data_IF_104187252654
#
_entry.id   IF_104187252654
#
_cell.length_a   1.000
_cell.length_b   1.000
_cell.length_c   1.000
_cell.angle_alpha   90.00
_cell.angle_beta   90.00
_cell.angle_gamma   90.00
#
_symmetry.space_group_name_H-M   'P 1'
#
loop_
_entity.id
_entity.type
_entity.pdbx_description
1 polymer ?
#
# COMPACT_ATOMS: atom_id res chain seq x y z
N UNK A 1 0.28 29.04 10.22
CA UNK A 1 -0.50 28.12 10.09
C UNK A 1 -0.32 27.43 8.68
N UNK A 2 0.45 26.06 9.00
CA UNK A 2 0.92 24.96 7.83
C UNK A 2 -0.02 24.36 7.14
N UNK A 3 -0.45 25.12 6.24
CA UNK A 3 -1.83 24.40 5.10
C UNK A 3 -1.17 23.09 5.20
N UNK A 4 -1.62 22.36 5.69
CA UNK A 4 -1.62 20.61 5.16
C UNK A 4 -2.57 19.86 4.99
N UNK A 5 -3.24 19.79 4.01
CA UNK A 5 -4.54 18.98 4.28
C UNK A 5 -4.28 18.62 2.42
N UNK A 6 -3.75 18.38 1.70
CA UNK A 6 -2.99 17.70 0.96
C UNK A 6 -2.40 16.59 0.45
N UNK A 7 -2.28 15.99 0.54
CA UNK A 7 -1.49 14.72 1.04
C UNK A 7 -2.63 13.68 0.68
N UNK A 8 -2.74 13.58 -0.56
CA UNK A 8 -4.25 12.90 -1.45
C UNK A 8 -3.72 11.34 -1.18
N UNK A 9 -3.94 10.95 0.11
CA UNK A 9 -3.47 9.01 0.48
C UNK A 9 -4.14 9.02 1.86
N UNK A 10 -5.65 8.38 1.49
CA UNK A 10 -6.62 7.86 2.41
C UNK A 10 -6.05 6.19 3.16
N UNK A 11 -5.84 6.22 4.14
CA UNK A 11 -6.04 4.95 5.22
C UNK A 11 -7.75 4.41 4.91
N UNK A 12 -7.95 3.28 4.12
CA UNK A 12 -9.25 3.07 4.18
C UNK A 12 -9.75 1.61 5.09
N UNK A 13 -8.73 1.14 5.04
CA UNK A 13 -9.03 -0.39 6.22
C UNK A 13 -8.08 -0.55 7.57
N UNK A 14 -7.19 1.01 6.95
CA UNK A 14 -5.78 0.59 8.59
C UNK A 14 -6.13 2.29 8.90
N UNK A 15 -5.56 2.54 10.29
CA UNK A 15 -5.61 3.46 10.88
C UNK A 15 -4.24 3.44 11.05
N UNK A 16 -3.67 4.76 10.86
CA UNK A 16 -1.82 4.38 11.43
C UNK A 16 -1.84 4.87 12.70
N UNK A 17 -2.52 5.42 13.35
CA UNK A 17 -2.43 5.36 14.77
C UNK A 17 -2.97 4.77 16.07
N UNK A 18 -3.33 3.54 15.36
CA UNK A 18 -3.64 2.40 16.23
C UNK A 18 -2.41 1.38 16.08
N UNK A 19 -1.73 1.64 15.43
CA UNK A 19 -0.38 0.94 15.87
C UNK A 19 0.60 1.10 16.72
N UNK A 20 0.87 -0.24 17.43
CA UNK A 20 2.21 -0.27 18.43
C UNK A 20 3.59 0.73 18.18
N UNK A 21 3.72 1.59 18.50
CA UNK A 21 5.23 2.19 17.64
C UNK A 21 6.40 1.68 19.06
N UNK A 22 8.07 1.59 18.33
CA UNK A 22 8.13 1.85 17.10
C UNK A 22 7.71 0.04 16.72
N UNK A 23 7.72 0.22 15.57
CA UNK A 23 7.17 -1.23 14.49
C UNK A 23 7.92 -1.71 13.47
N UNK A 24 8.37 -2.61 13.07
CA UNK A 24 9.11 -3.05 11.89
C UNK A 24 8.21 -3.15 10.75
N UNK A 25 9.33 -2.97 9.23
CA UNK A 25 8.14 -2.74 8.12
C UNK A 25 7.58 -3.73 7.40
N UNK A 26 8.30 -5.15 8.11
CA UNK A 26 8.17 -6.52 8.10
C UNK A 26 7.26 -7.12 8.82
N UNK A 27 6.52 -6.58 9.91
CA UNK A 27 5.69 -7.06 11.22
C UNK A 27 4.53 -6.13 10.69
N UNK A 28 4.43 -4.94 10.13
CA UNK A 28 3.42 -3.96 9.48
C UNK A 28 2.84 -4.49 8.21
N UNK A 29 3.97 -5.13 7.45
CA UNK A 29 3.72 -6.06 6.26
C UNK A 29 2.62 -6.97 6.41
N UNK A 30 3.52 -7.71 7.56
CA UNK A 30 2.70 -9.20 7.94
C UNK A 30 1.12 -8.27 8.56
N UNK A 31 1.18 -7.84 9.17
CA UNK A 31 -0.18 -7.53 10.03
C UNK A 31 -1.26 -6.57 9.46
N UNK A 32 -0.37 -5.53 8.86
CA UNK A 32 -1.72 -4.50 7.73
C UNK A 32 -1.09 -4.63 6.24
N UNK A 33 -0.15 -5.14 5.98
CA UNK A 33 0.47 -5.34 4.41
C UNK A 33 -1.05 -5.22 3.27
N UNK A 34 -1.84 -5.86 3.33
CA UNK A 34 -3.34 -6.08 2.67
C UNK A 34 -3.65 -5.38 3.01
N UNK A 35 -3.98 -3.66 3.72
CA UNK A 35 -4.53 -2.57 3.69
C UNK A 35 -4.86 -1.65 2.96
N UNK A 36 -5.82 -1.77 1.99
CA UNK A 36 -5.85 -0.63 1.19
C UNK A 36 -5.62 0.72 1.21
N UNK A 37 -5.03 1.34 0.31
CA UNK A 37 -4.50 2.80 0.45
C UNK A 37 -5.11 3.40 -0.76
N UNK A 38 -6.34 4.27 -0.44
CA UNK A 38 -6.88 5.48 -1.51
C UNK A 38 -5.83 6.40 -2.11
N UNK A 39 -5.40 6.61 -2.91
CA UNK A 39 -4.83 7.55 -3.81
C UNK A 39 -5.49 8.06 -4.61
N UNK A 40 -5.06 9.32 -4.98
CA UNK A 40 -5.56 10.40 -6.15
C UNK A 40 -5.96 9.62 -7.18
N UNK A 41 -4.92 9.06 -7.77
CA UNK A 41 -4.98 8.37 -8.98
C UNK A 41 -4.99 6.45 -9.19
N UNK A 42 -5.81 5.88 -7.87
CA UNK A 42 -5.95 4.34 -7.94
C UNK A 42 -6.16 4.03 -6.28
N UNK A 43 -5.10 2.49 -6.65
CA UNK A 43 -5.46 1.79 -5.04
C UNK A 43 -4.62 1.04 -5.05
N UNK A 44 -3.54 1.11 -3.94
CA UNK A 44 -2.63 0.46 -3.58
C UNK A 44 -2.77 -0.19 -1.87
N UNK A 45 -1.69 -1.33 -2.25
CA UNK A 45 -1.60 -1.96 -0.78
C UNK A 45 -0.38 -1.55 0.11
N UNK A 46 -0.59 -1.74 1.50
CA UNK A 46 0.24 -1.00 2.21
C UNK A 46 1.73 -1.70 2.39
N UNK A 47 1.48 -2.89 1.42
CA UNK A 47 2.76 -4.14 1.56
C UNK A 47 3.32 -3.89 0.21
N UNK A 48 2.61 -3.11 -0.81
CA UNK A 48 2.99 -3.15 -2.09
C UNK A 48 3.65 -1.63 -2.04
N UNK A 49 3.69 -0.92 -1.47
CA UNK A 49 4.25 0.06 -1.06
C UNK A 49 5.25 0.54 0.07
N UNK A 50 5.70 -0.48 0.85
CA UNK A 50 6.91 -0.67 1.73
C UNK A 50 7.65 -1.78 0.71
N UNK A 51 7.77 -2.82 -0.22
CA UNK A 51 8.38 -3.56 -0.48
C UNK A 51 9.71 -2.72 -1.28
N UNK A 52 10.21 -2.38 -0.42
CA UNK A 52 11.63 -1.65 -0.88
C UNK A 52 12.31 -0.88 0.25
N UNK A 53 11.22 -0.45 0.95
CA UNK A 53 11.40 0.58 2.11
C UNK A 53 12.90 0.87 2.58
N UNK A 54 14.07 1.45 2.83
CA UNK A 54 15.26 0.89 3.08
C UNK A 54 15.43 1.53 4.50
N UNK A 55 14.52 1.82 5.23
CA UNK A 55 14.13 1.48 6.93
C UNK A 55 13.48 0.68 7.00
N UNK A 56 14.11 -0.47 8.47
CA UNK A 56 13.39 -1.39 8.61
C UNK A 56 12.53 -1.06 9.80
N UNK A 57 12.25 -0.09 10.38
CA UNK A 57 11.74 0.50 11.73
C UNK A 57 11.09 1.97 11.55
N UNK A 58 9.90 1.92 11.72
CA UNK A 58 8.93 3.03 11.75
C UNK A 58 8.55 3.07 13.21
N UNK A 59 8.79 5.08 13.51
CA UNK A 59 9.03 5.10 14.48
C UNK A 59 7.71 5.96 15.27
N UNK A 60 7.00 6.09 14.53
CA UNK A 60 5.95 6.82 14.48
C UNK A 60 4.58 6.42 13.10
N UNK A 61 3.29 6.91 13.53
CA UNK A 61 2.06 7.50 12.23
C UNK A 61 2.71 8.14 11.73
N UNK A 62 3.41 9.24 12.20
CA UNK A 62 3.92 10.06 10.91
C UNK A 62 5.10 9.93 10.28
N UNK A 63 5.42 8.95 10.85
CA UNK A 63 7.19 8.57 9.68
C UNK A 63 6.23 7.41 8.67
N UNK A 64 5.23 6.69 9.21
CA UNK A 64 4.79 5.38 8.33
C UNK A 64 4.05 6.54 7.00
N UNK A 65 3.14 7.55 7.53
CA UNK A 65 2.86 8.11 6.24
C UNK A 65 4.33 8.78 5.59
N UNK A 66 4.59 9.41 6.21
CA UNK A 66 6.23 10.05 5.42
C UNK A 66 7.07 9.05 4.35
N UNK A 67 6.83 7.57 4.77
CA UNK A 67 7.17 6.37 3.92
C UNK A 67 6.69 6.24 3.01
N UNK A 68 5.10 6.40 2.98
CA UNK A 68 4.08 6.39 2.17
C UNK A 68 4.27 7.03 0.95
N UNK A 69 4.51 8.34 1.54
CA UNK A 69 4.52 9.30 0.66
C UNK A 69 5.90 9.20 -0.32
N UNK A 70 6.85 9.25 0.69
CA UNK A 70 8.08 8.75 -0.59
C UNK A 70 8.18 7.23 -1.29
N UNK A 71 7.43 6.35 -1.15
CA UNK A 71 7.52 5.01 -1.64
C UNK A 71 6.64 5.52 -2.99
N UNK A 72 5.70 6.21 -2.14
CA UNK A 72 4.92 5.82 -3.62
C UNK A 72 5.68 7.21 -5.08
N UNK A 73 5.79 6.04 -5.97
CA UNK A 73 6.19 7.15 -7.13
C UNK A 73 5.23 8.30 -7.74
N UNK A 74 6.42 9.10 -8.33
CA UNK A 74 5.89 10.90 -8.68
C UNK A 74 4.67 9.96 -9.30
N UNK A 75 4.23 9.54 -10.38
CA UNK A 75 3.43 8.55 -11.66
C UNK A 75 2.36 8.00 -10.66
N UNK A 76 2.27 7.73 -9.43
CA UNK A 76 1.00 7.15 -8.76
C UNK A 76 0.14 8.78 -8.19
N UNK A 77 1.05 9.75 -7.57
CA UNK A 77 0.83 11.16 -8.13
C UNK A 77 0.48 11.54 -9.27
N UNK A 78 -0.08 10.76 -10.47
CA UNK A 78 -0.38 10.84 -11.86
C UNK A 78 0.49 10.78 -12.84
N UNK A 79 0.62 9.58 -13.54
CA UNK A 79 0.47 9.53 -15.09
C UNK A 79 -0.07 8.40 -15.33
N UNK A 80 -0.95 9.08 -16.13
CA UNK A 80 -1.04 8.38 -17.81
C UNK A 80 0.06 7.38 -18.19
N UNK A 81 -0.42 6.32 -18.15
CA UNK A 81 0.28 5.09 -19.30
C UNK A 81 1.74 4.05 -19.20
N UNK A 82 1.19 3.16 -18.36
CA UNK A 82 1.81 1.82 -18.63
C UNK A 82 1.02 0.66 -19.39
N UNK A 83 -0.02 0.81 -20.18
CA UNK A 83 -0.90 -0.12 -20.89
C UNK A 83 -0.24 -1.56 -21.63
N UNK A 84 0.72 -1.69 -21.08
CA UNK A 84 1.73 -3.04 -21.69
C UNK A 84 2.36 -3.53 -20.89
N UNK A 85 1.80 -4.67 -19.79
CA UNK A 85 1.63 -5.90 -19.78
C UNK A 85 0.81 -6.34 -18.12
N UNK A 86 0.12 -6.96 -18.68
CA UNK A 86 -0.01 -8.45 -18.96
C UNK A 86 0.27 -9.30 -17.47
N UNK A 87 -0.79 -9.53 -16.87
CA UNK A 87 -1.46 -10.55 -17.15
C UNK A 87 -2.80 -10.57 -15.82
N UNK A 88 -3.92 -11.33 -16.19
CA UNK A 88 -4.83 -11.56 -15.54
C UNK A 88 -4.20 -12.42 -14.14
N UNK A 89 -4.96 -12.13 -12.86
CA UNK A 89 -5.19 -13.32 -12.00
C UNK A 89 -6.64 -13.15 -11.50
N UNK A 90 -7.16 -13.02 -12.64
CA UNK A 90 -8.90 -13.25 -12.38
C UNK A 90 -9.55 -14.44 -11.77
N UNK A 91 -10.17 -15.19 -10.97
CA UNK A 91 -11.17 -15.81 -10.97
C UNK A 91 -10.70 -17.08 -10.57
N UNK A 92 -10.55 -17.43 -9.06
CA UNK A 92 -11.15 -18.83 -8.56
C UNK A 92 -12.34 -19.54 -9.25
N UNK A 93 -12.11 -20.71 -10.16
CA UNK A 93 -13.01 -21.43 -10.64
C UNK A 93 -12.75 -22.68 -10.23
N UNK A 94 -13.52 -23.47 -9.27
CA UNK A 94 -13.08 -24.68 -9.10
C UNK A 94 -13.76 -25.23 -10.28
N UNK A 95 -13.68 -26.75 -10.62
CA UNK A 95 -14.24 -28.33 -11.12
C UNK A 95 -13.35 -29.06 -11.29
N UNK A 96 -13.39 -30.10 -10.42
CA UNK A 96 -14.13 -31.45 -11.10
C UNK A 96 -12.49 -32.44 -11.29
N UNK A 97 -11.84 -32.94 -10.85
CA UNK A 97 -11.60 -34.29 -10.90
C UNK A 97 -11.77 -35.12 -12.18
N UNK A 98 -10.99 -35.53 -12.89
CA UNK A 98 -11.53 -36.42 -14.13
C UNK A 98 -12.04 -37.87 -13.69
N UNK A 99 -13.26 -38.31 -13.74
CA UNK A 99 -13.82 -39.41 -14.12
C UNK A 99 -13.25 -39.84 -15.36
N UNK A 100 -12.83 -41.28 -15.73
CA UNK A 100 -13.03 -42.24 -16.58
C UNK A 100 -11.52 -42.91 -16.98
#
# INVERSE_FOLDING_TARGET
MSDDRTHGVTFEDFDPEDVDYPVSTDELTEEYGDATLDLQEGEMTLGEVLEGYEDDEIRDAEALREAVMTMLPEDAIGREDYSDRGTEEGSGQEADEESL
#
